data_IF_817418039107
#
_entry.id   IF_817418039107
#
_cell.length_a   1.000
_cell.length_b   1.000
_cell.length_c   1.000
_cell.angle_alpha   90.00
_cell.angle_beta   90.00
_cell.angle_gamma   90.00
#
_symmetry.space_group_name_H-M   'P 1'
#
loop_
_entity.id
_entity.type
_entity.pdbx_description
1 polymer ?
#
# COMPACT_ATOMS: atom_id res chain seq x y z
N UNK A 1 -6.44 13.44 12.19
CA UNK A 1 -5.98 12.44 11.16
C UNK A 1 -4.35 12.20 11.38
N UNK A 2 -4.74 10.73 11.35
CA UNK A 2 -3.09 9.81 11.21
C UNK A 2 -3.15 8.54 10.69
N UNK A 3 -4.03 8.33 9.37
CA UNK A 3 -4.08 7.40 8.79
C UNK A 3 -3.48 7.29 7.75
N UNK A 4 -2.52 6.61 7.05
CA UNK A 4 -1.88 6.38 6.15
C UNK A 4 -2.40 5.63 5.04
N UNK A 5 -2.14 5.86 3.65
CA UNK A 5 -2.83 4.90 2.61
C UNK A 5 -1.49 3.99 2.12
N UNK A 6 -2.18 2.59 1.85
CA UNK A 6 -1.16 1.93 2.27
C UNK A 6 -0.32 1.59 0.84
N UNK A 7 -1.08 1.75 0.10
CA UNK A 7 -0.83 2.08 -1.76
C UNK A 7 0.26 2.74 -2.19
N UNK A 8 -0.09 4.06 -1.19
CA UNK A 8 1.08 5.01 -2.00
C UNK A 8 2.36 5.20 -0.90
N UNK A 9 1.87 4.84 -0.03
CA UNK A 9 3.74 4.32 0.83
C UNK A 9 4.29 3.34 0.28
N UNK A 10 4.18 1.97 -0.39
CA UNK A 10 4.56 1.21 -0.90
C UNK A 10 4.90 1.83 -2.45
N UNK A 11 4.27 2.08 -2.78
CA UNK A 11 3.99 2.40 -4.83
C UNK A 11 4.26 3.92 -5.20
N UNK A 12 4.16 4.57 -3.78
CA UNK A 12 4.73 6.15 -4.44
C UNK A 12 3.53 6.63 -5.19
N UNK A 13 4.36 7.01 -6.39
CA UNK A 13 3.33 8.08 -7.54
C UNK A 13 2.76 7.17 -8.60
N UNK A 14 2.83 5.59 -8.47
CA UNK A 14 2.54 4.66 -9.39
C UNK A 14 1.00 4.65 -9.44
N UNK A 15 0.57 4.53 -11.12
CA UNK A 15 -1.18 4.43 -11.09
C UNK A 15 -1.52 2.62 -10.51
N UNK A 16 -2.50 2.80 -9.82
CA UNK A 16 -3.23 1.54 -9.14
C UNK A 16 -4.69 2.38 -9.73
N UNK A 17 -5.55 1.25 -10.21
CA UNK A 17 -6.55 1.52 -10.53
C UNK A 17 -7.86 0.25 -9.92
N UNK A 18 -8.60 0.48 -9.31
CA UNK A 18 -9.48 -0.51 -8.79
C UNK A 18 -10.74 -0.48 -10.13
N UNK A 19 -10.92 0.69 -10.46
CA UNK A 19 -12.88 0.84 -11.34
C UNK A 19 -11.99 1.06 -12.64
N UNK A 20 -12.84 1.04 -13.67
CA UNK A 20 -13.36 1.73 -14.80
C UNK A 20 -14.38 1.90 -15.45
N UNK A 21 -14.47 3.51 -15.79
CA UNK A 21 -15.86 4.08 -15.85
C UNK A 21 -15.66 3.64 -17.30
N UNK A 22 -16.66 3.42 -18.47
CA UNK A 22 -16.42 3.40 -19.79
C UNK A 22 -17.50 4.28 -20.21
N UNK A 23 -18.39 4.94 -19.50
CA UNK A 23 -19.42 6.38 -19.88
C UNK A 23 -18.49 7.75 -19.96
N UNK A 24 -17.17 7.64 -18.82
CA UNK A 24 -16.36 8.44 -18.42
C UNK A 24 -15.19 8.36 -18.94
N UNK A 25 -14.76 7.00 -19.94
CA UNK A 25 -13.35 6.84 -20.29
C UNK A 25 -12.41 6.89 -19.29
N UNK A 26 -12.46 6.57 -17.94
CA UNK A 26 -12.00 7.05 -17.04
C UNK A 26 -11.38 5.64 -16.02
N UNK A 27 -10.21 5.53 -15.59
CA UNK A 27 -9.87 4.68 -14.54
C UNK A 27 -10.06 5.40 -13.14
N UNK A 28 -10.25 4.97 -12.24
CA UNK A 28 -10.34 5.40 -11.24
C UNK A 28 -10.22 4.46 -9.58
N UNK A 29 -9.41 4.79 -8.74
CA UNK A 29 -8.89 4.39 -7.76
C UNK A 29 -9.63 3.94 -6.35
N UNK A 30 -10.85 3.25 -5.75
CA UNK A 30 -11.54 3.51 -5.52
C UNK A 30 -11.54 2.82 -4.21
N UNK A 31 -11.17 1.75 -4.43
CA UNK A 31 -10.85 0.98 -3.12
C UNK A 31 -9.62 0.97 -2.76
N UNK A 32 -9.54 0.97 -1.64
CA UNK A 32 -7.67 1.59 -0.96
C UNK A 32 -8.16 0.33 1.08
N UNK A 33 -6.68 1.03 1.62
CA UNK A 33 -6.39 0.10 2.57
C UNK A 33 -5.60 1.02 3.53
N UNK A 34 -6.35 1.61 4.61
CA UNK A 34 -5.98 3.00 5.38
C UNK A 34 -4.83 1.74 6.70
N UNK A 35 -4.16 2.57 7.33
CA UNK A 35 -3.55 2.25 8.15
C UNK A 35 -3.06 3.03 8.83
N UNK A 36 -2.22 2.88 10.58
CA UNK A 36 -1.76 3.55 11.22
C UNK A 36 -0.46 3.53 10.79
N UNK A 37 0.63 4.36 11.08
CA UNK A 37 2.13 4.96 10.67
C UNK A 37 2.85 3.92 11.57
N UNK A 38 2.45 3.28 12.67
CA UNK A 38 3.25 1.66 13.23
C UNK A 38 2.94 0.36 12.77
N UNK A 39 1.74 0.66 11.84
CA UNK A 39 1.88 -0.94 11.48
C UNK A 39 2.40 -1.04 9.96
N UNK A 40 2.81 -0.05 9.57
CA UNK A 40 3.00 0.15 7.67
C UNK A 40 4.48 -0.81 7.85
N UNK A 41 5.30 -1.25 9.21
CA UNK A 41 6.77 -1.64 8.80
C UNK A 41 6.00 -3.27 8.57
N UNK A 42 4.76 -4.04 8.93
CA UNK A 42 4.65 -5.05 8.89
C UNK A 42 4.05 -5.35 8.03
N UNK A 43 3.38 -4.52 7.01
CA UNK A 43 3.06 -4.48 5.66
C UNK A 43 3.66 -5.33 4.53
N UNK A 44 3.86 -6.41 4.14
CA UNK A 44 4.51 -7.42 2.87
C UNK A 44 4.24 -6.56 1.71
N UNK A 45 2.75 -6.84 1.32
CA UNK A 45 2.47 -6.28 -0.09
C UNK A 45 1.33 -5.91 0.04
N UNK A 46 1.34 -5.01 -1.43
CA UNK A 46 -0.18 -4.52 -1.59
C UNK A 46 -0.56 -4.58 -3.03
N UNK A 47 -1.37 -4.81 -3.54
CA UNK A 47 -1.36 -5.32 -4.73
C UNK A 47 -2.84 -4.96 -5.35
N UNK A 48 -3.44 -4.70 -6.78
CA UNK A 48 -4.56 -4.84 -7.63
C UNK A 48 -4.63 -6.04 -8.20
N UNK A 49 -5.20 -7.25 -8.09
CA UNK A 49 -5.73 -7.91 -8.67
C UNK A 49 -6.37 -7.81 -10.19
N UNK A 50 -6.03 -9.38 -11.32
CA UNK A 50 -6.57 -8.74 -12.18
C UNK A 50 -8.11 -8.95 -12.12
N UNK A 51 -8.33 -8.07 -13.02
CA UNK A 51 -10.02 -8.22 -13.03
C UNK A 51 -10.87 -9.30 -13.42
N UNK A 52 -11.32 -9.62 -12.76
CA UNK A 52 -12.53 -11.03 -12.75
C UNK A 52 -14.01 -10.48 -13.58
N UNK A 53 -15.11 -10.96 -13.22
CA UNK A 53 -16.36 -10.62 -13.45
C UNK A 53 -16.85 -9.58 -12.94
N UNK A 54 -16.21 -9.12 -11.69
CA UNK A 54 -16.74 -8.15 -11.03
C UNK A 54 -16.20 -6.47 -11.92
N UNK A 55 -16.66 -5.46 -11.88
CA UNK A 55 -16.53 -4.37 -12.50
C UNK A 55 -15.38 -3.53 -11.50
N UNK A 56 -14.88 -4.25 -10.30
CA UNK A 56 -13.68 -3.74 -9.70
C UNK A 56 -12.87 -4.99 -9.69
N UNK A 57 -11.26 -4.19 -10.12
CA UNK A 57 -10.13 -4.97 -9.60
C UNK A 57 -10.03 -5.17 -8.40
N UNK A 58 -10.20 -6.77 -7.20
CA UNK A 58 -9.61 -6.23 -6.02
C UNK A 58 -8.23 -5.73 -5.32
N UNK A 59 -8.30 -5.01 -4.46
CA UNK A 59 -7.23 -4.88 -3.68
C UNK A 59 -7.10 -6.05 -2.13
N UNK A 60 -6.02 -6.55 -2.59
CA UNK A 60 -5.34 -7.16 -1.01
C UNK A 60 -4.00 -7.09 -1.22
N UNK A 61 -3.60 -7.24 0.52
CA UNK A 61 -2.66 -6.54 1.03
C UNK A 61 -2.71 -7.89 2.23
N UNK A 62 -1.06 -8.37 2.05
CA UNK A 62 -0.53 -9.22 3.71
C UNK A 62 0.26 -8.43 4.54
N UNK A 63 -0.14 -8.90 5.41
CA UNK A 63 0.42 -8.40 6.70
C UNK A 63 1.06 -9.47 7.96
N UNK A 64 2.52 -8.90 8.28
CA UNK A 64 2.90 -9.71 9.05
C UNK A 64 2.47 -9.77 10.65
N UNK A 65 1.75 -10.72 11.17
CA UNK A 65 1.60 -10.98 12.21
C UNK A 65 2.34 -11.49 13.15
N UNK A 66 3.40 -11.31 13.07
CA UNK A 66 4.72 -12.17 13.94
C UNK A 66 5.46 -11.26 14.56
N UNK A 67 6.20 -11.96 15.68
CA UNK A 67 6.82 -10.97 16.53
C UNK A 67 7.07 -9.47 15.69
N UNK A 68 7.65 -8.45 16.24
CA UNK A 68 8.77 -7.56 15.43
C UNK A 68 9.42 -7.83 15.20
N UNK A 69 9.85 -7.95 13.96
CA UNK A 69 10.96 -7.94 13.29
C UNK A 69 12.12 -7.17 13.74
N UNK A 70 12.85 -7.27 14.62
CA UNK A 70 13.81 -6.18 15.58
C UNK A 70 15.13 -5.73 14.54
N UNK A 71 14.06 -4.21 14.41
CA UNK A 71 15.47 -3.96 12.87
C UNK A 71 16.94 -4.12 13.91
N UNK A 72 17.71 -5.04 13.21
CA UNK A 72 19.45 -5.41 13.28
C UNK A 72 20.23 -3.56 13.26
N UNK A 73 19.99 -3.18 14.30
CA UNK A 73 20.57 -1.60 14.48
C UNK A 73 21.50 -1.11 13.38
N UNK A 74 20.76 -0.67 12.18
CA UNK A 74 21.92 0.13 10.80
C UNK A 74 22.26 1.59 12.57
N UNK A 75 23.86 1.32 12.32
CA UNK A 75 24.15 2.27 13.01
C UNK A 75 24.43 3.43 11.91
N UNK A 76 23.73 4.51 11.50
CA UNK A 76 23.59 5.63 10.85
C UNK A 76 24.87 6.30 11.47
N UNK A 77 26.11 6.17 11.41
CA UNK A 77 27.33 6.95 11.81
C UNK A 77 27.13 8.48 11.46
N UNK A 78 26.78 9.13 12.59
CA UNK A 78 26.85 10.76 12.66
C UNK A 78 28.10 10.74 12.19
N UNK A 79 28.15 11.69 10.85
CA UNK A 79 29.00 12.09 10.16
C UNK A 79 29.32 13.47 10.53
N UNK A 80 30.31 13.63 11.51
CA UNK A 80 30.94 15.08 11.97
C UNK A 80 31.34 15.33 11.05
N UNK A 81 30.43 16.69 10.42
CA UNK A 81 30.94 18.08 10.19
C UNK A 81 30.60 19.31 10.58
#
# INVERSE_FOLDING_TARGET
MGLCDVWRFLHGQERGYSYYSAVHDMHSRLDYFLTTADMLPRIQMIEYRAKGIIDHAQLQMAVSMGPDRQEKNVACKRGDY
#
